data_IF_990397447238
#
_entry.id   IF_990397447238
#
_cell.length_a   1.000
_cell.length_b   1.000
_cell.length_c   1.000
_cell.angle_alpha   90.00
_cell.angle_beta   90.00
_cell.angle_gamma   90.00
#
_symmetry.space_group_name_H-M   'P 1'
#
loop_
_entity.id
_entity.type
_entity.pdbx_description
1 polymer ?
#
# COMPACT_ATOMS: atom_id res chain seq x y z
N UNK A 1 14.34 -27.96 6.72
CA UNK A 1 13.01 -27.67 5.96
C UNK A 1 13.27 -28.67 5.20
N UNK A 2 11.80 -29.49 5.44
CA UNK A 2 11.59 -30.98 4.81
C UNK A 2 11.50 -30.41 3.16
N UNK A 3 12.03 -31.50 2.65
CA UNK A 3 12.63 -31.19 1.09
C UNK A 3 10.88 -31.32 0.43
N UNK A 4 10.18 -32.59 0.81
CA UNK A 4 8.98 -32.45 0.27
C UNK A 4 8.07 -31.35 0.96
N UNK A 5 8.17 -30.21 1.74
CA UNK A 5 6.87 -29.37 1.53
C UNK A 5 8.17 -28.27 1.08
N UNK A 6 9.66 -28.35 0.97
CA UNK A 6 9.81 -27.23 -0.30
C UNK A 6 9.50 -27.73 -1.69
N UNK A 7 9.30 -28.76 -2.52
CA UNK A 7 8.79 -28.89 -3.65
C UNK A 7 7.51 -28.66 -3.43
N UNK A 8 6.58 -28.75 -2.59
CA UNK A 8 5.25 -28.19 -2.58
C UNK A 8 4.98 -26.53 -2.56
N UNK A 9 5.53 -26.33 -1.51
CA UNK A 9 5.33 -24.40 -1.49
C UNK A 9 6.41 -23.96 -2.46
N UNK A 10 7.60 -24.63 -3.22
CA UNK A 10 8.62 -23.83 -3.94
C UNK A 10 9.50 -23.18 -2.99
N UNK A 11 9.65 -23.49 -1.61
CA UNK A 11 10.69 -23.09 -0.55
C UNK A 11 9.99 -21.82 -0.32
N UNK A 12 10.30 -21.11 1.45
CA UNK A 12 9.87 -19.84 1.39
C UNK A 12 11.83 -19.26 1.74
N UNK A 13 11.44 -18.44 0.63
CA UNK A 13 12.88 -17.57 0.65
C UNK A 13 12.88 -15.64 1.34
N UNK A 14 13.88 -15.31 1.70
CA UNK A 14 13.97 -14.29 2.22
C UNK A 14 13.05 -13.11 1.25
N UNK A 15 13.36 -13.14 0.02
CA UNK A 15 12.84 -12.66 -0.96
C UNK A 15 10.87 -12.84 -1.19
N UNK A 16 10.70 -13.84 -0.97
CA UNK A 16 9.19 -14.11 -1.09
C UNK A 16 8.34 -14.04 0.07
N UNK A 17 9.63 -14.17 1.28
CA UNK A 17 8.75 -12.96 2.88
C UNK A 17 8.87 -11.67 2.56
N UNK A 18 9.78 -11.17 1.85
CA UNK A 18 9.77 -9.78 1.58
C UNK A 18 8.63 -9.51 0.98
N UNK A 19 8.25 -10.12 -0.07
CA UNK A 19 6.59 -9.49 -1.06
C UNK A 19 5.78 -10.08 -0.17
N UNK A 20 5.77 -11.10 0.39
CA UNK A 20 4.11 -11.40 1.18
C UNK A 20 4.25 -10.30 2.38
N UNK A 21 5.31 -9.74 2.99
CA UNK A 21 5.50 -8.83 3.82
C UNK A 21 4.84 -7.59 3.45
N UNK A 22 5.06 -7.27 2.02
CA UNK A 22 4.51 -5.97 1.42
C UNK A 22 3.37 -6.35 0.81
N UNK A 23 2.66 -7.33 0.76
CA UNK A 23 1.16 -7.57 0.24
C UNK A 23 0.69 -7.33 1.39
N UNK A 24 0.80 -7.92 2.55
CA UNK A 24 0.37 -7.68 4.07
C UNK A 24 -0.08 -6.66 4.65
N UNK A 25 0.78 -5.45 4.30
CA UNK A 25 0.61 -4.14 4.66
C UNK A 25 -0.28 -3.46 3.70
N UNK A 26 -0.02 -4.08 2.63
CA UNK A 26 -1.46 -2.91 1.32
C UNK A 26 -2.55 -3.83 1.85
N UNK A 27 -2.53 -5.05 2.40
CA UNK A 27 -4.17 -5.58 2.79
C UNK A 27 -4.56 -4.72 3.44
N UNK A 28 -3.56 -5.04 4.72
CA UNK A 28 -3.97 -4.09 6.04
C UNK A 28 -4.26 -3.01 5.72
N UNK A 29 -3.84 -1.83 4.54
CA UNK A 29 -4.42 -0.09 4.00
C UNK A 29 -5.45 -0.60 3.47
N UNK A 30 -5.94 -1.57 2.81
CA UNK A 30 -7.39 -1.60 2.19
C UNK A 30 -8.05 -1.93 3.17
N UNK A 31 -7.70 -2.96 4.16
CA UNK A 31 -8.85 -3.29 5.13
C UNK A 31 -9.24 -2.08 6.17
N UNK A 32 -8.57 -1.14 6.07
CA UNK A 32 -8.30 -0.34 7.26
C UNK A 32 -9.44 0.89 6.88
N UNK A 33 -9.31 1.03 5.55
CA UNK A 33 -10.41 1.84 4.54
C UNK A 33 -11.45 1.57 5.05
N UNK A 34 -12.19 0.32 4.50
CA UNK A 34 -13.35 -0.16 4.71
C UNK A 34 -14.15 -0.18 6.23
N UNK A 35 -12.60 -0.19 7.19
CA UNK A 35 -13.43 0.59 8.79
C UNK A 35 -13.58 1.79 8.42
N UNK A 36 -12.99 2.81 7.92
CA UNK A 36 -12.82 4.23 8.24
C UNK A 36 -14.34 4.65 7.45
N UNK A 37 -15.77 4.82 8.37
CA UNK A 37 -16.77 5.29 7.66
C UNK A 37 -17.19 6.79 7.44
N UNK A 38 -17.19 7.14 6.88
CA UNK A 38 -18.08 8.56 6.76
C UNK A 38 -19.11 8.41 5.66
N UNK A 39 -20.16 8.05 6.57
CA UNK A 39 -21.76 8.60 6.24
C UNK A 39 -21.85 9.68 6.03
N UNK A 40 -21.33 10.49 6.15
CA UNK A 40 -21.47 11.57 6.08
C UNK A 40 -20.80 13.23 5.30
N UNK A 41 -19.84 11.96 4.47
CA UNK A 41 -18.99 12.92 3.57
C UNK A 41 -18.90 12.13 2.31
N UNK A 42 -19.17 12.46 1.13
CA UNK A 42 -19.31 11.15 0.14
C UNK A 42 -17.81 11.45 -0.39
N UNK A 43 -17.66 12.72 -1.16
CA UNK A 43 -16.27 12.82 -1.78
C UNK A 43 -14.95 12.44 -0.66
N UNK A 44 -14.88 12.18 0.02
CA UNK A 44 -14.48 11.36 1.20
C UNK A 44 -14.05 9.95 0.51
N UNK A 45 -15.68 9.32 0.76
CA UNK A 45 -15.35 7.95 0.54
C UNK A 45 -15.00 7.44 -0.70
N UNK A 46 -15.34 8.55 -1.73
CA UNK A 46 -14.71 8.11 -3.34
C UNK A 46 -13.38 8.26 -3.23
N UNK A 47 -12.56 8.85 -2.54
CA UNK A 47 -11.42 9.13 -2.29
C UNK A 47 -10.65 7.80 -1.37
N UNK A 48 -11.57 7.38 -0.62
CA UNK A 48 -10.74 5.77 0.21
C UNK A 48 -11.20 4.96 -0.76
N UNK A 49 -12.48 5.15 -1.75
CA UNK A 49 -12.44 3.67 -2.51
C UNK A 49 -11.62 3.66 -3.86
N UNK A 50 -10.69 4.92 -4.20
CA UNK A 50 -9.58 4.44 -5.15
C UNK A 50 -8.48 4.65 -4.20
N UNK A 51 -8.56 4.77 -2.83
CA UNK A 51 -7.24 4.19 -2.01
C UNK A 51 -7.19 2.77 -2.25
N UNK A 52 -8.51 2.28 -1.76
CA UNK A 52 -8.49 1.12 -1.49
C UNK A 52 -7.96 -0.12 -2.85
N UNK A 53 -8.79 0.57 -3.72
CA UNK A 53 -8.39 -0.06 -4.90
C UNK A 53 -7.36 -0.33 -5.62
N UNK A 54 -6.40 0.92 -4.73
CA UNK A 54 -4.84 1.17 -6.00
C UNK A 54 -4.05 0.20 -4.75
N UNK A 55 -4.02 0.01 -3.43
CA UNK A 55 -3.61 -0.89 -2.25
C UNK A 55 -3.83 -2.32 -3.14
N UNK A 56 -5.10 -2.30 -3.18
CA UNK A 56 -5.24 -3.90 -4.10
C UNK A 56 -3.94 -4.32 -5.24
N UNK A 57 -3.98 -2.84 -6.13
CA UNK A 57 -3.21 -3.25 -7.59
C UNK A 57 -1.75 -3.68 -6.65
N UNK A 58 -1.71 -2.48 -5.48
CA UNK A 58 0.00 -2.61 -5.34
C UNK A 58 0.31 -4.11 -4.53
N UNK A 59 -0.60 -4.70 -4.10
CA UNK A 59 0.13 -5.76 -3.34
C UNK A 59 -0.27 -6.99 -4.33
N UNK A 60 -0.83 -7.17 -5.49
CA UNK A 60 -0.92 -7.59 -6.51
C UNK A 60 0.86 -7.26 -7.04
N UNK A 61 1.25 -6.38 -7.37
CA UNK A 61 2.44 -6.20 -7.89
C UNK A 61 3.55 -6.44 -7.30
N UNK A 62 3.17 -6.11 -5.80
CA UNK A 62 4.74 -6.83 -4.73
C UNK A 62 4.63 -8.53 -4.60
N UNK A 63 3.48 -9.05 -4.88
CA UNK A 63 3.27 -10.31 -4.72
C UNK A 63 3.48 -10.90 -5.70
N UNK A 64 3.31 -10.52 -7.15
CA UNK A 64 3.72 -10.76 -8.34
C UNK A 64 5.35 -10.67 -8.55
N UNK A 65 6.20 -9.75 -7.90
CA UNK A 65 7.24 -9.33 -8.34
C UNK A 65 7.41 -8.86 -9.34
N UNK A 66 6.19 -7.33 -9.58
CA UNK A 66 6.95 -6.67 -10.85
C UNK A 66 7.63 -5.34 -10.08
N UNK A 67 9.03 -5.57 -10.69
CA UNK A 67 10.03 -4.75 -10.06
C UNK A 67 9.46 -3.32 -10.95
N UNK A 68 9.24 -3.06 -11.92
CA UNK A 68 9.09 -2.06 -13.05
C UNK A 68 7.60 -1.06 -11.96
N UNK A 69 7.00 -1.80 -11.70
CA UNK A 69 5.85 -0.76 -10.42
C UNK A 69 5.94 -0.98 -9.29
N UNK A 70 7.40 -1.10 -8.61
CA UNK A 70 7.72 -1.30 -7.57
C UNK A 70 7.71 0.53 -7.15
N UNK A 71 8.69 1.12 -7.39
CA UNK A 71 8.57 2.30 -7.62
C UNK A 71 7.54 3.11 -7.77
N UNK A 72 6.86 3.37 -9.09
CA UNK A 72 4.75 4.02 -8.77
C UNK A 72 4.07 3.55 -7.23
N UNK A 73 4.44 2.16 -7.06
CA UNK A 73 3.35 2.06 -5.68
C UNK A 73 3.99 2.72 -4.35
N UNK A 74 5.83 2.96 -4.53
CA UNK A 74 6.14 3.70 -3.50
C UNK A 74 5.88 5.40 -3.48
N UNK A 75 5.72 6.00 -4.63
CA UNK A 75 5.55 7.15 -4.77
C UNK A 75 3.84 7.22 -4.59
N UNK A 76 3.05 6.40 -4.84
CA UNK A 76 2.00 6.93 -4.85
C UNK A 76 1.60 6.46 -2.76
N UNK A 77 2.22 5.79 -2.30
CA UNK A 77 2.03 5.87 -0.98
C UNK A 77 2.70 6.91 0.01
N UNK A 78 3.55 7.10 -0.90
CA UNK A 78 4.00 8.48 0.06
C UNK A 78 3.59 9.77 -0.29
N UNK A 79 2.70 10.24 -1.99
CA UNK A 79 1.80 10.96 -1.78
C UNK A 79 0.69 10.45 -1.12
N UNK A 80 0.02 9.76 -0.52
CA UNK A 80 -1.02 9.52 0.37
C UNK A 80 -0.70 9.98 1.44
N UNK A 81 0.99 9.40 2.26
CA UNK A 81 1.28 10.10 3.31
C UNK A 81 1.63 12.06 3.66
N UNK A 82 1.84 12.22 2.81
CA UNK A 82 1.78 13.65 2.46
C UNK A 82 0.39 14.20 2.59
N UNK A 83 -0.24 13.63 1.77
CA UNK A 83 -1.69 14.60 2.21
C UNK A 83 -2.59 14.00 3.50
N UNK A 84 -2.30 12.82 3.58
CA UNK A 84 -2.48 12.75 5.24
C UNK A 84 -2.26 13.97 5.97
N UNK A 85 -1.03 14.21 6.36
CA UNK A 85 -0.35 15.35 6.71
C UNK A 85 -0.54 16.37 6.83
N UNK A 86 -0.94 16.99 5.38
CA UNK A 86 -1.23 17.93 5.02
C UNK A 86 -2.33 18.75 5.26
N UNK A 87 -3.91 17.36 5.06
CA UNK A 87 -4.97 17.52 5.94
C UNK A 87 -5.66 17.75 7.32
N UNK A 88 -4.14 17.45 7.61
CA UNK A 88 -4.22 17.39 9.45
C UNK A 88 -4.13 19.34 9.79
N UNK A 89 -3.53 19.70 8.90
CA UNK A 89 -3.61 21.04 8.80
C UNK A 89 -3.95 22.02 7.87
N UNK A 90 -4.64 21.83 6.75
CA UNK A 90 -5.18 22.69 6.07
C UNK A 90 -6.44 21.99 5.17
N UNK A 91 -7.07 22.65 4.89
CA UNK A 91 -8.61 22.09 4.16
C UNK A 91 -7.87 21.74 2.67
N UNK A 92 -8.37 20.39 2.47
CA UNK A 92 -7.65 20.19 1.22
C UNK A 92 -9.54 20.00 0.18
N UNK A 93 -9.64 20.81 -0.29
CA UNK A 93 -11.16 20.91 -1.52
C UNK A 93 -10.97 19.91 -2.65
N UNK A 94 -11.40 19.12 -3.06
CA UNK A 94 -12.66 18.53 -2.35
C UNK A 94 -12.88 17.38 -1.73
N UNK A 95 -11.98 17.12 -1.54
CA UNK A 95 -11.30 15.88 -0.24
C UNK A 95 -12.19 16.04 1.06
N UNK A 96 -11.04 17.49 1.83
CA UNK A 96 -12.23 17.96 2.85
C UNK A 96 -12.00 19.42 2.93
N UNK A 97 -13.38 19.61 3.12
CA UNK A 97 -13.09 21.13 3.26
C UNK A 97 -13.28 21.81 4.68
N UNK A 98 -12.64 20.85 5.46
CA UNK A 98 -12.51 21.61 6.82
C UNK A 98 -10.37 21.12 6.91
N UNK A 99 -9.85 21.56 7.46
CA UNK A 99 -8.67 21.21 8.08
C UNK A 99 -8.97 19.72 9.11
N UNK A 100 -8.23 18.97 8.99
CA UNK A 100 -8.44 17.62 10.42
C UNK A 100 -8.15 17.94 11.75
N UNK A 101 -7.72 19.47 12.11
CA UNK A 101 -7.15 19.84 13.56
C UNK A 101 -7.38 19.69 14.25
N UNK A 102 -6.95 18.41 14.94
CA UNK A 102 -7.30 18.17 16.53
C UNK A 102 -8.17 17.25 17.15
N UNK A 103 -7.94 15.92 16.65
CA UNK A 103 -9.13 15.12 17.22
C UNK A 103 -8.81 13.46 17.42
N UNK A 104 -8.93 13.38 19.41
CA UNK A 104 -9.14 12.20 19.39
C UNK A 104 -10.22 11.36 18.32
N UNK A 105 -11.02 12.29 17.75
CA UNK A 105 -11.95 11.67 17.05
C UNK A 105 -11.24 11.23 15.62
N UNK A 106 -10.49 11.83 15.64
CA UNK A 106 -9.31 11.62 14.36
C UNK A 106 -8.19 10.40 14.39
N UNK A 107 -8.14 10.04 15.41
CA UNK A 107 -7.96 8.44 15.83
C UNK A 107 -8.98 7.38 16.05
N UNK A 108 -10.36 7.79 16.67
CA UNK A 108 -11.39 7.24 16.58
C UNK A 108 -12.64 6.97 15.49
N UNK A 109 -12.54 7.79 14.77
CA UNK A 109 -12.74 7.55 12.40
C UNK A 109 -11.57 6.72 12.43
N UNK A 110 -10.15 6.33 12.84
CA UNK A 110 -8.84 6.19 12.40
C UNK A 110 -8.61 4.89 13.13
N UNK A 111 -8.99 4.17 13.27
CA UNK A 111 -8.87 2.91 13.34
C UNK A 111 -8.23 2.03 12.23
N UNK A 112 -9.11 3.03 11.18
CA UNK A 112 -8.36 1.90 9.79
C UNK A 112 -7.17 3.26 9.41
N UNK A 113 -7.14 4.43 9.73
CA UNK A 113 -6.45 5.12 9.25
C UNK A 113 -4.78 5.20 10.08
N UNK A 114 -4.91 4.86 11.46
CA UNK A 114 -3.73 4.50 12.04
C UNK A 114 -3.06 3.13 11.44
N UNK A 115 -3.49 2.15 11.23
CA UNK A 115 -3.32 1.33 10.71
C UNK A 115 -2.50 0.91 9.12
N UNK A 116 -3.35 2.16 8.59
CA UNK A 116 -2.68 3.19 7.04
C UNK A 116 -1.42 3.92 7.68
N UNK A 117 -1.12 4.36 8.30
CA UNK A 117 -0.35 5.63 8.66
C UNK A 117 1.34 4.53 8.84
N UNK A 118 1.06 3.09 9.21
CA UNK A 118 1.68 2.37 9.66
C UNK A 118 2.11 1.37 8.39
N UNK A 119 1.22 1.10 7.59
CA UNK A 119 1.46 0.37 6.55
C UNK A 119 1.90 0.80 5.61
N UNK A 120 1.33 2.21 5.17
CA UNK A 120 2.28 3.53 4.65
C UNK A 120 3.80 3.30 4.65
N UNK A 121 4.40 3.31 6.15
CA UNK A 121 5.89 4.11 6.79
C UNK A 121 5.87 2.53 6.15
N UNK A 122 5.64 1.34 6.54
CA UNK A 122 6.06 0.08 6.28
C UNK A 122 6.53 -0.66 4.57
N UNK A 123 5.83 -0.08 3.75
CA UNK A 123 5.74 -0.09 2.27
C UNK A 123 6.71 0.49 1.89
N UNK A 124 6.60 2.04 2.20
CA UNK A 124 7.82 3.18 1.91
C UNK A 124 9.20 2.33 2.13
N UNK A 125 9.26 1.87 3.53
CA UNK A 125 11.10 1.77 3.85
C UNK A 125 11.05 0.71 3.31
N UNK A 126 10.41 -0.47 3.13
CA UNK A 126 10.60 -2.16 2.87
C UNK A 126 10.63 -2.19 1.25
N UNK A 127 9.76 -1.26 0.61
CA UNK A 127 9.72 -0.87 -0.67
C UNK A 127 11.16 -0.77 -1.25
N UNK A 128 11.35 0.48 -0.71
CA UNK A 128 12.40 0.87 -0.76
C UNK A 128 13.77 -0.07 -1.27
N UNK A 129 13.82 -0.72 0.30
CA UNK A 129 14.57 -1.82 0.49
C UNK A 129 14.75 -2.52 -0.50
N UNK A 130 13.03 -3.24 -1.12
CA UNK A 130 13.21 -4.08 -1.59
C UNK A 130 13.67 -3.74 -3.38
N UNK A 131 13.50 -2.65 -3.74
CA UNK A 131 13.88 -2.14 -5.02
C UNK A 131 15.13 -2.04 -5.16
N UNK A 132 16.32 -2.15 -4.15
CA UNK A 132 17.78 -2.74 -3.89
C UNK A 132 17.41 -4.60 -3.71
N UNK A 133 17.10 -5.54 -3.29
CA UNK A 133 17.23 -6.26 -3.06
C UNK A 133 16.69 -7.18 -3.58
N UNK A 134 15.32 -7.09 -4.32
CA UNK A 134 14.80 -7.82 -5.28
C UNK A 134 14.98 -7.76 -6.59
N UNK A 135 15.14 -8.33 -7.43
CA UNK A 135 15.62 -8.46 -8.84
C UNK A 135 14.06 -8.77 -9.57
N UNK A 136 13.20 -8.65 -8.95
CA UNK A 136 11.49 -9.34 -9.44
C UNK A 136 11.34 -10.74 -10.00
N UNK A 137 10.38 -10.93 -10.52
CA UNK A 137 10.00 -12.09 -10.87
C UNK A 137 10.17 -12.43 -12.46
N UNK A 138 10.44 -13.83 -13.48
CA UNK A 138 10.26 -13.72 -14.32
C UNK A 138 9.12 -13.34 -15.09
N UNK A 139 7.78 -12.86 -14.43
CA UNK A 139 6.82 -12.48 -15.36
C UNK A 139 7.61 -10.59 -15.76
N UNK A 140 8.45 -10.31 -15.38
CA UNK A 140 9.07 -8.92 -15.73
C UNK A 140 9.57 -9.31 -17.09
N UNK A 141 9.94 -10.57 -17.47
CA UNK A 141 10.13 -10.50 -18.39
C UNK A 141 9.22 -10.60 -20.24
N UNK A 142 7.94 -10.67 -19.44
CA UNK A 142 6.83 -10.54 -20.04
C UNK A 142 6.87 -9.33 -20.61
N UNK A 143 6.58 -8.43 -19.90
CA UNK A 143 6.54 -7.00 -19.02
C UNK A 143 7.35 -5.81 -19.70
N UNK A 144 8.90 -6.58 -20.53
CA UNK A 144 9.58 -5.92 -21.19
C UNK A 144 9.02 -6.07 -22.29
N UNK A 145 9.54 -4.35 -23.05
CA UNK A 145 8.58 -4.59 -24.53
C UNK A 145 9.69 -5.44 -25.64
N UNK A 146 8.72 -5.97 -26.37
CA UNK A 146 9.89 -6.77 -27.70
C UNK A 146 10.34 -5.71 -28.13
N UNK A 147 11.74 -5.52 -28.08
CA UNK A 147 12.30 -4.77 -29.03
C UNK A 147 12.58 -4.88 -30.59
N UNK A 148 11.20 -4.58 -31.09
CA UNK A 148 11.09 -4.29 -32.68
C UNK A 148 11.88 -3.30 -32.91
#
# INVERSE_FOLDING_TARGET
MNKFLQSITGGYSKIKFLRFSLLFFAIIDAAAHLYASPSTYPYVTFWLEIEVSAFIVMSVVFLLGLRIWYLPSIIFTIFNLVLYLISGIVAIPPISPVALTGHIQFADYSFGRAFSLIAWLYIILVGLFALKVDKGSKLNDLLKEDKT
#
